data_IF_556344629411
#
_entry.id   IF_556344629411
#
_cell.length_a   1.000
_cell.length_b   1.000
_cell.length_c   1.000
_cell.angle_alpha   90.00
_cell.angle_beta   90.00
_cell.angle_gamma   90.00
#
_symmetry.space_group_name_H-M   'P 1'
#
loop_
_entity.id
_entity.type
_entity.pdbx_description
1 polymer ?
#
# COMPACT_ATOMS: atom_id res chain seq x y z
N UNK A 1 -0.09 -16.73 -3.63
CA UNK A 1 0.44 -17.16 -5.23
C UNK A 1 1.89 -17.68 -4.36
N UNK A 2 2.24 -17.69 -3.55
CA UNK A 2 3.38 -19.10 -3.20
C UNK A 2 2.84 -20.14 -1.99
N UNK A 3 1.61 -20.63 -2.12
CA UNK A 3 0.88 -21.45 -1.18
C UNK A 3 0.96 -22.08 0.03
N UNK A 4 2.22 -20.54 0.90
CA UNK A 4 2.40 -20.08 2.26
C UNK A 4 1.73 -19.79 2.68
N UNK A 5 1.65 -19.59 3.90
CA UNK A 5 0.57 -18.79 4.77
C UNK A 5 1.40 -17.34 5.05
N UNK A 6 2.66 -17.35 5.31
CA UNK A 6 3.71 -16.27 5.39
C UNK A 6 4.12 -15.61 4.14
N UNK A 7 3.82 -16.38 2.78
CA UNK A 7 4.25 -15.70 1.63
C UNK A 7 3.69 -14.78 1.26
N UNK A 8 3.09 -14.51 -0.52
CA UNK A 8 2.71 -13.39 -1.00
C UNK A 8 1.24 -14.44 -1.06
N UNK A 9 0.20 -13.07 -0.60
CA UNK A 9 -1.11 -13.41 -0.74
C UNK A 9 -1.66 -12.36 -2.11
N UNK A 10 -2.30 -13.04 -2.81
CA UNK A 10 -3.05 -12.32 -3.83
C UNK A 10 -4.94 -12.54 -3.06
N UNK A 11 -5.52 -11.32 -3.14
CA UNK A 11 -7.24 -11.46 -3.23
C UNK A 11 -7.58 -11.06 -4.22
N UNK A 12 -8.72 -11.45 -4.59
CA UNK A 12 -9.10 -10.95 -5.86
C UNK A 12 -10.77 -11.44 -5.61
N UNK A 13 -11.88 -10.72 -5.87
CA UNK A 13 -13.05 -11.25 -5.79
C UNK A 13 -13.95 -11.16 -7.51
N UNK A 14 -15.10 -12.35 -7.32
CA UNK A 14 -15.08 -12.37 -8.55
C UNK A 14 -16.18 -11.32 -9.26
N UNK A 15 -15.97 -11.14 -10.04
CA UNK A 15 -17.06 -9.98 -10.51
C UNK A 15 -16.59 -8.47 -10.47
N UNK A 16 -15.16 -8.13 -9.79
CA UNK A 16 -14.54 -7.41 -9.37
C UNK A 16 -13.25 -6.93 -9.95
N UNK A 17 -13.28 -5.77 -9.93
CA UNK A 17 -11.68 -5.70 -10.76
C UNK A 17 -10.72 -5.11 -9.13
N UNK A 18 -11.12 -5.11 -8.41
CA UNK A 18 -10.05 -4.91 -7.40
C UNK A 18 -9.39 -5.96 -6.75
N UNK A 19 -8.16 -5.59 -6.60
CA UNK A 19 -7.29 -6.52 -5.81
C UNK A 19 -6.53 -6.38 -4.76
N UNK A 20 -6.70 -7.39 -3.71
CA UNK A 20 -5.90 -6.82 -2.73
C UNK A 20 -4.23 -7.77 -2.66
N UNK A 21 -3.25 -7.40 -2.26
CA UNK A 21 -1.95 -8.10 -1.75
C UNK A 21 -1.40 -7.88 -0.58
N UNK A 22 -0.61 -8.89 -0.11
CA UNK A 22 0.03 -8.97 1.23
C UNK A 22 1.29 -9.32 0.96
N UNK A 23 2.08 -8.54 0.76
CA UNK A 23 3.76 -8.84 0.81
C UNK A 23 4.21 -8.54 1.60
N UNK A 24 5.62 -9.78 2.05
CA UNK A 24 6.64 -9.56 3.17
C UNK A 24 7.46 -9.01 2.20
N UNK A 25 8.10 -7.55 3.44
CA UNK A 25 9.13 -7.12 3.19
C UNK A 25 10.24 -7.69 2.37
N UNK A 26 10.65 -8.49 2.54
CA UNK A 26 11.64 -9.64 2.33
C UNK A 26 11.40 -10.49 0.85
N UNK A 27 10.30 -10.28 0.55
CA UNK A 27 9.78 -10.97 -0.82
C UNK A 27 9.22 -10.23 -1.81
N UNK A 28 9.19 -8.67 -1.12
CA UNK A 28 8.86 -7.41 -2.34
C UNK A 28 9.82 -7.80 -3.41
N UNK A 29 11.12 -7.90 -3.99
CA UNK A 29 11.97 -8.42 -4.97
C UNK A 29 11.51 -9.24 -6.13
N UNK A 30 10.77 -10.25 -5.24
CA UNK A 30 10.39 -11.10 -5.96
C UNK A 30 8.75 -10.62 -7.21
N UNK A 31 9.05 -10.22 -7.02
CA UNK A 31 7.19 -9.36 -7.15
C UNK A 31 7.39 -8.24 -8.63
N UNK A 32 8.76 -8.35 -8.71
CA UNK A 32 9.11 -7.59 -9.98
C UNK A 32 8.53 -7.90 -11.16
N UNK A 33 8.73 -7.44 -12.44
CA UNK A 33 7.89 -7.68 -13.26
C UNK A 33 6.06 -8.94 -13.43
N UNK A 34 5.22 -7.65 -12.14
CA UNK A 34 3.98 -8.49 -12.23
C UNK A 34 3.31 -7.22 -12.42
N UNK A 35 2.71 -6.96 -13.62
CA UNK A 35 2.29 -5.43 -14.13
C UNK A 35 0.95 -4.92 -13.00
N UNK A 36 0.50 -6.01 -12.45
CA UNK A 36 -0.70 -4.90 -11.48
C UNK A 36 0.12 -4.57 -10.04
N UNK A 37 0.72 -4.43 -9.78
CA UNK A 37 1.87 -3.67 -8.81
C UNK A 37 2.45 -3.02 -9.62
N UNK A 38 2.39 -2.54 -11.20
CA UNK A 38 3.24 -1.09 -11.46
C UNK A 38 1.59 -0.75 -11.72
N UNK A 39 0.69 -0.79 -11.31
CA UNK A 39 -0.38 0.08 -11.66
C UNK A 39 -0.71 0.98 -10.37
N UNK A 40 -1.57 2.14 -10.37
CA UNK A 40 -2.08 2.68 -9.69
C UNK A 40 -2.79 2.25 -8.35
N UNK A 41 -2.88 3.05 -7.35
CA UNK A 41 -3.04 2.55 -5.70
C UNK A 41 -3.01 2.95 -4.51
N UNK A 42 -3.17 2.07 -3.57
CA UNK A 42 -3.10 2.65 -1.69
C UNK A 42 -2.18 1.86 -1.22
N UNK A 43 -1.41 1.61 -0.23
CA UNK A 43 -0.89 0.70 0.38
C UNK A 43 -1.06 1.19 1.64
N UNK A 44 -0.51 0.01 2.64
CA UNK A 44 -0.44 0.03 4.06
C UNK A 44 0.95 -0.70 4.56
N UNK A 45 1.95 -0.26 5.11
CA UNK A 45 2.95 -0.27 5.77
C UNK A 45 3.03 -0.96 6.84
N UNK A 46 3.09 -1.99 7.68
CA UNK A 46 2.41 -2.51 8.56
C UNK A 46 3.91 -2.75 9.23
N UNK A 47 4.27 -2.99 10.96
CA UNK A 47 5.60 -3.05 11.54
C UNK A 47 4.96 -2.70 13.12
N UNK A 48 6.14 -2.71 13.33
CA UNK A 48 6.06 -2.21 15.27
C UNK A 48 7.31 -1.31 15.47
N UNK A 49 7.34 -0.39 16.28
CA UNK A 49 8.41 0.77 16.48
C UNK A 49 9.06 0.22 17.25
N UNK A 50 10.45 -0.08 16.68
CA UNK A 50 11.54 -0.03 17.65
C UNK A 50 11.59 0.70 19.48
N UNK A 51 11.33 1.72 19.34
CA UNK A 51 11.28 2.32 20.54
C UNK A 51 10.23 2.25 21.69
N UNK A 52 8.70 1.92 21.05
CA UNK A 52 7.35 1.95 22.01
C UNK A 52 7.06 0.53 21.88
N UNK A 53 7.71 -0.71 20.95
CA UNK A 53 6.52 -2.07 20.39
C UNK A 53 5.60 -1.57 20.66
N UNK A 54 5.17 -0.73 19.79
CA UNK A 54 3.47 -0.45 19.54
C UNK A 54 3.37 -0.70 17.92
N UNK A 55 2.23 -1.05 17.74
CA UNK A 55 2.11 -1.78 16.27
C UNK A 55 1.89 -0.70 15.55
N UNK A 56 2.18 -0.22 14.33
CA UNK A 56 2.47 0.75 13.63
C UNK A 56 2.43 0.72 12.21
N UNK A 57 1.36 1.90 11.73
CA UNK A 57 0.92 1.73 10.07
C UNK A 57 1.24 3.15 9.53
N UNK A 58 1.89 2.69 8.29
CA UNK A 58 1.92 4.07 7.51
C UNK A 58 1.39 3.62 5.95
N UNK A 59 -0.05 4.78 6.02
CA UNK A 59 -0.81 4.28 4.21
C UNK A 59 -0.08 5.94 3.87
N UNK A 60 -0.18 5.33 2.15
CA UNK A 60 0.67 5.44 1.56
C UNK A 60 -0.27 5.52 -0.17
N UNK A 61 -0.04 6.61 -0.70
CA UNK A 61 -0.47 6.16 -2.21
C UNK A 61 0.58 6.34 -3.46
N UNK A 62 0.71 5.23 -4.56
CA UNK A 62 1.20 5.74 -5.53
C UNK A 62 0.40 5.61 -6.95
N UNK A 63 0.44 6.58 -7.89
CA UNK A 63 0.43 6.91 -9.52
C UNK A 63 1.49 6.20 -9.86
N UNK A 64 0.56 5.65 -11.37
CA UNK A 64 1.38 5.07 -12.35
C UNK A 64 2.52 6.36 -13.16
N UNK A 65 3.87 6.25 -13.30
CA UNK A 65 4.63 6.86 -13.57
C UNK A 65 5.09 7.15 -15.12
N UNK A 66 5.94 8.09 -15.54
CA UNK A 66 6.03 7.89 -16.78
C UNK A 66 6.72 6.68 -17.26
N UNK A 67 7.66 6.16 -16.43
CA UNK A 67 8.16 4.94 -16.92
C UNK A 67 7.64 3.72 -16.77
N UNK A 68 6.00 3.13 -16.93
CA UNK A 68 5.08 2.47 -16.58
C UNK A 68 4.98 2.09 -14.91
N UNK A 69 6.12 2.41 -14.14
CA UNK A 69 6.22 1.92 -12.68
C UNK A 69 5.03 2.67 -11.88
N UNK A 70 4.35 2.22 -10.50
CA UNK A 70 3.51 2.41 -9.86
C UNK A 70 3.72 2.25 -8.30
N UNK A 71 3.11 1.29 -7.90
CA UNK A 71 2.98 0.99 -6.28
C UNK A 71 4.42 0.41 -6.20
N UNK A 72 5.02 -0.89 -6.99
CA UNK A 72 6.38 -1.40 -6.58
C UNK A 72 7.22 -0.56 -6.48
N UNK A 73 7.19 0.10 -7.28
CA UNK A 73 8.58 1.31 -7.22
C UNK A 73 8.37 1.65 -6.26
N UNK A 74 7.44 2.36 -5.62
CA UNK A 74 7.24 3.54 -4.54
C UNK A 74 7.03 2.67 -3.24
N UNK A 75 7.02 1.02 -3.02
CA UNK A 75 7.09 0.14 -2.17
C UNK A 75 9.09 0.07 -2.27
N UNK A 76 9.52 -0.28 -3.57
CA UNK A 76 10.95 -0.55 -3.16
C UNK A 76 11.64 0.46 -2.08
N UNK A 77 11.10 2.07 -2.77
CA UNK A 77 11.57 2.94 -2.13
C UNK A 77 11.54 2.97 -0.51
N UNK A 78 10.63 2.71 0.05
CA UNK A 78 10.15 2.33 1.45
C UNK A 78 11.37 1.47 2.14
N UNK A 79 11.44 0.39 1.09
CA UNK A 79 12.19 -0.30 1.49
C UNK A 79 13.71 -0.14 1.25
N UNK A 80 13.88 0.70 1.15
CA UNK A 80 15.40 1.48 0.81
C UNK A 80 15.68 2.44 1.98
N UNK A 81 14.61 3.24 2.49
CA UNK A 81 14.72 4.12 3.08
C UNK A 81 15.13 3.84 4.75
N UNK A 82 15.98 4.18 5.69
CA UNK A 82 16.43 3.68 7.02
C UNK A 82 15.19 4.24 8.01
N UNK A 83 14.53 5.59 8.00
CA UNK A 83 13.83 5.67 8.58
C UNK A 83 12.29 5.10 8.23
N UNK A 84 12.65 3.91 7.68
CA UNK A 84 11.17 3.61 7.96
C UNK A 84 11.63 1.69 7.62
N UNK A 85 12.45 1.14 8.72
CA UNK A 85 12.79 0.09 8.76
C UNK A 85 11.88 -0.60 9.40
N UNK A 86 11.23 -0.31 9.97
CA UNK A 86 10.24 -0.68 11.26
C UNK A 86 9.36 -1.68 10.26
N UNK A 87 8.71 -1.77 8.99
CA UNK A 87 7.90 -1.97 8.59
C UNK A 87 8.29 -3.71 7.65
N UNK A 88 7.30 -4.61 7.99
CA UNK A 88 7.73 -5.63 8.03
C UNK A 88 6.76 -6.38 6.48
N UNK A 89 5.69 -6.07 6.95
CA UNK A 89 4.95 -6.43 5.53
C UNK A 89 3.88 -5.17 5.22
N UNK A 90 3.74 -5.34 3.94
CA UNK A 90 2.96 -4.48 2.93
C UNK A 90 1.62 -4.90 2.36
N UNK A 91 0.41 -3.87 2.67
CA UNK A 91 -0.72 -4.61 2.07
C UNK A 91 -1.27 -3.54 0.75
N UNK A 92 -1.07 -3.86 0.19
CA UNK A 92 -1.74 -3.48 -1.34
C UNK A 92 -3.17 -3.57 -1.74
N UNK A 93 -4.04 -2.05 -2.25
CA UNK A 93 -5.04 -2.27 -2.87
C UNK A 93 -4.75 -1.41 -4.03
N UNK A 94 -4.94 -2.41 -5.53
CA UNK A 94 -5.14 -1.81 -6.48
C UNK A 94 -6.40 -2.15 -7.34
N UNK A 95 -6.28 -2.47 -8.99
CA UNK A 95 -7.15 -2.62 -9.79
C UNK A 95 -6.44 -3.40 -10.67
N UNK A 96 -7.14 -4.88 -11.15
CA UNK A 96 -6.07 -5.50 -12.60
C UNK A 96 -6.87 -4.53 -13.78
N UNK A 97 -7.66 -3.30 -14.07
CA UNK A 97 -7.37 -3.11 -15.32
C UNK A 97 -6.96 -1.31 -14.92
N UNK A 98 -6.12 -1.03 -14.03
CA UNK A 98 -5.53 0.37 -13.58
C UNK A 98 -6.23 1.79 -13.64
N UNK A 99 -8.13 1.53 -13.14
CA UNK A 99 -8.90 1.97 -13.35
C UNK A 99 -8.68 3.05 -11.94
N UNK A 100 -8.16 2.99 -11.28
CA UNK A 100 -7.65 4.02 -10.09
C UNK A 100 -6.62 5.63 -10.81
N UNK A 101 -7.15 6.32 -10.75
CA UNK A 101 -6.59 7.64 -11.09
C UNK A 101 -6.01 8.53 -9.78
N UNK A 102 -5.71 9.68 -10.39
CA UNK A 102 -5.19 10.36 -8.68
C UNK A 102 -6.36 10.80 -7.54
N UNK A 103 -7.74 10.90 -8.42
CA UNK A 103 -8.42 11.41 -7.53
C UNK A 103 -8.69 10.21 -6.74
N UNK A 104 -9.18 9.03 -7.48
CA UNK A 104 -9.07 7.82 -6.20
C UNK A 104 -8.48 7.53 -5.51
N UNK A 105 -6.86 7.40 -5.50
CA UNK A 105 -5.88 7.16 -4.68
C UNK A 105 -6.00 8.12 -3.50
N UNK A 106 -6.22 9.73 -3.70
CA UNK A 106 -6.48 10.28 -2.43
C UNK A 106 -7.65 9.89 -1.86
N UNK A 107 -8.47 10.21 -2.46
CA UNK A 107 -9.74 10.07 -1.41
C UNK A 107 -9.43 8.42 -0.50
N UNK A 108 -8.76 7.69 -1.02
CA UNK A 108 -8.49 6.06 -0.36
C UNK A 108 -7.86 6.65 0.77
N UNK A 109 -6.42 7.20 0.19
CA UNK A 109 -5.16 7.42 1.49
C UNK A 109 -5.87 8.13 2.34
N UNK A 110 -6.75 9.43 1.80
CA UNK A 110 -7.33 9.97 3.08
C UNK A 110 -8.58 9.26 3.88
N UNK A 111 -9.11 8.66 3.07
CA UNK A 111 -9.73 7.81 3.67
C UNK A 111 -9.68 6.81 4.84
N UNK A 112 -8.62 5.85 4.38
CA UNK A 112 -8.13 5.23 4.70
C UNK A 112 -6.92 5.30 6.15
N UNK A 113 -6.85 6.74 5.97
CA UNK A 113 -6.16 7.31 7.24
C UNK A 113 -7.01 7.39 8.66
N UNK A 114 -8.09 8.37 8.08
CA UNK A 114 -9.04 8.77 9.14
C UNK A 114 -9.54 7.01 9.82
N UNK A 115 -9.71 6.19 8.61
CA UNK A 115 -10.16 5.09 9.23
C UNK A 115 -9.37 3.78 10.12
N UNK A 116 -8.05 4.36 10.34
CA UNK A 116 -7.10 3.65 10.90
C UNK A 116 -6.35 4.41 12.44
N UNK A 117 -7.17 5.72 12.36
CA UNK A 117 -7.33 6.67 13.64
C UNK A 117 -8.29 6.19 14.06
N UNK A 118 -9.33 6.37 13.51
CA UNK A 118 -10.73 5.62 14.32
C UNK A 118 -10.43 4.54 14.54
N UNK A 119 -9.96 3.53 13.85
CA UNK A 119 -9.99 2.64 14.61
C UNK A 119 -8.91 2.19 15.99
N UNK A 120 -7.94 3.05 16.56
CA UNK A 120 -6.90 2.89 17.08
C UNK A 120 -6.30 1.95 17.42
N UNK A 121 -6.05 1.06 16.37
CA UNK A 121 -5.52 -0.38 16.65
C UNK A 121 -3.94 -0.38 16.33
N UNK A 122 -3.35 0.93 15.13
CA UNK A 122 -2.28 1.09 15.19
C UNK A 122 -2.07 2.67 15.35
N UNK A 123 -0.83 2.90 15.62
CA UNK A 123 0.31 4.37 15.39
C UNK A 123 0.28 4.66 13.77
N UNK A 124 -0.77 5.19 13.67
CA UNK A 124 -0.14 5.99 12.08
C UNK A 124 0.42 7.23 12.27
N UNK A 125 1.35 6.58 11.76
CA UNK A 125 3.25 6.87 11.12
C UNK A 125 2.85 8.26 9.60
N UNK A 126 1.89 8.53 9.64
CA UNK A 126 1.75 9.48 8.25
C UNK A 126 1.99 11.27 8.86
N UNK A 127 2.98 11.61 8.71
CA UNK A 127 3.62 13.07 9.17
C UNK A 127 2.49 14.16 8.48
N UNK A 128 1.79 13.95 7.48
CA UNK A 128 0.64 15.13 7.38
C UNK A 128 -0.61 13.97 6.97
N UNK A 129 -2.07 15.27 7.08
CA UNK A 129 -3.13 14.89 6.53
C UNK A 129 -3.33 14.28 5.08
N UNK A 130 -3.16 13.61 4.95
CA UNK A 130 -4.08 13.43 3.17
C UNK A 130 -4.83 14.05 2.70
N UNK A 131 -4.19 14.81 1.61
CA UNK A 131 -5.51 15.88 1.01
C UNK A 131 -6.80 14.93 0.60
N UNK A 132 -7.68 15.37 1.04
CA UNK A 132 -9.01 14.65 0.65
C UNK A 132 -9.27 13.94 -1.22
N UNK A 133 -8.42 14.75 -1.97
CA UNK A 133 -8.70 14.91 -3.60
C UNK A 133 -9.88 15.37 -3.88
N UNK A 134 -9.57 16.19 -4.99
CA UNK A 134 -10.70 16.84 -5.57
C UNK A 134 -11.38 15.86 -6.70
N UNK A 135 -12.53 15.23 -6.08
CA UNK A 135 -13.32 14.68 -6.59
C UNK A 135 -14.46 15.45 -7.50
N UNK A 136 -14.09 15.77 -8.69
CA UNK A 136 -14.90 16.93 -9.80
C UNK A 136 -16.01 15.56 -10.26
N UNK A 137 -17.30 15.34 -9.68
CA UNK A 137 -18.27 14.66 -10.49
C UNK A 137 -18.46 14.96 -11.83
#
# INVERSE_FOLDING_TARGET
MDGTPNGRIKCTLANWTGVAYKIPRTELDKCKGRDDLSQSGVYFLFGTSDQTDDNVVYIGQAGVRKNGEGLLCRLIEHKRNPDKDYWTEAVVFTTSNNSFGPTEISYLENRFCGLAVEANRYVVKNGNDPTPGNITE
#
